data_IF_457909964946
#
_entry.id   IF_457909964946
#
_cell.length_a   1.000
_cell.length_b   1.000
_cell.length_c   1.000
_cell.angle_alpha   90.00
_cell.angle_beta   90.00
_cell.angle_gamma   90.00
#
_symmetry.space_group_name_H-M   'P 1'
#
loop_
_entity.id
_entity.type
_entity.pdbx_description
1 polymer ?
#
# COMPACT_ATOMS: atom_id res chain seq x y z
N UNK A 1 73.12 27.35 33.40
CA UNK A 1 72.83 26.25 33.98
C UNK A 1 71.37 25.72 34.55
N UNK A 2 71.53 24.17 33.56
CA UNK A 2 69.80 23.79 34.07
C UNK A 2 68.45 24.09 33.26
N UNK A 3 67.44 23.33 32.53
CA UNK A 3 67.47 22.57 31.66
C UNK A 3 65.76 21.64 31.93
N UNK A 4 65.24 21.60 30.34
CA UNK A 4 64.21 20.92 29.86
C UNK A 4 62.86 21.44 31.01
N UNK A 5 62.00 21.44 29.78
CA UNK A 5 61.31 20.45 28.31
C UNK A 5 59.77 20.47 28.41
N UNK A 6 59.03 20.64 27.35
CA UNK A 6 57.58 20.25 27.57
C UNK A 6 56.69 21.08 26.38
N UNK A 7 56.63 20.12 25.41
CA UNK A 7 55.37 20.83 24.17
C UNK A 7 53.61 20.59 24.64
N UNK A 8 53.45 21.70 24.03
CA UNK A 8 51.93 21.58 23.96
C UNK A 8 51.31 21.93 22.88
N UNK A 9 50.86 21.13 21.79
CA UNK A 9 50.57 20.90 20.52
C UNK A 9 48.86 20.91 20.93
N UNK A 10 48.09 22.14 20.46
CA UNK A 10 46.75 21.77 20.65
C UNK A 10 46.14 22.75 19.15
N UNK A 11 46.11 21.87 18.29
CA UNK A 11 45.24 21.95 16.86
C UNK A 11 44.16 22.75 16.52
N UNK A 12 44.46 23.95 15.39
CA UNK A 12 43.35 24.56 14.83
C UNK A 12 42.83 23.91 14.13
N UNK A 13 41.68 23.19 14.94
CA UNK A 13 40.62 22.24 14.51
C UNK A 13 38.89 22.60 14.67
N UNK A 14 39.37 24.28 14.37
CA UNK A 14 38.21 24.55 14.08
C UNK A 14 37.00 25.15 13.00
N UNK A 15 38.21 24.43 11.20
CA UNK A 15 37.15 24.65 10.22
C UNK A 15 36.27 23.19 9.86
N UNK A 16 36.43 22.11 10.61
CA UNK A 16 35.81 20.65 10.32
C UNK A 16 34.74 21.23 10.88
N UNK A 17 34.35 21.90 11.86
CA UNK A 17 33.09 21.40 12.76
C UNK A 17 31.74 21.92 12.63
N UNK A 18 31.94 22.67 10.87
CA UNK A 18 30.20 23.13 10.80
C UNK A 18 30.15 22.84 9.30
N UNK A 19 30.39 21.64 8.65
CA UNK A 19 29.91 20.21 7.44
C UNK A 19 28.74 19.23 8.22
N UNK A 20 28.34 19.69 9.38
CA UNK A 20 27.60 18.73 9.99
C UNK A 20 25.90 18.48 9.40
N UNK A 21 26.03 17.96 7.79
CA UNK A 21 24.88 17.96 6.96
C UNK A 21 23.30 18.06 7.77
N UNK A 22 22.86 19.22 8.04
CA UNK A 22 21.56 18.88 7.53
C UNK A 22 21.40 18.82 6.63
N UNK A 23 20.77 17.39 5.88
CA UNK A 23 20.02 17.00 5.24
C UNK A 23 18.86 17.83 4.78
N UNK A 24 18.86 18.72 3.87
CA UNK A 24 17.35 19.52 3.21
C UNK A 24 16.60 18.38 2.95
N UNK A 25 15.05 18.97 4.04
CA UNK A 25 14.20 17.72 3.62
C UNK A 25 13.68 17.25 1.83
N UNK A 26 14.36 16.71 1.50
CA UNK A 26 14.10 16.73 0.03
C UNK A 26 12.85 15.94 -0.16
N UNK A 27 11.97 16.51 -0.99
CA UNK A 27 10.91 16.17 -1.68
C UNK A 27 10.99 15.06 -2.19
N UNK A 28 10.31 14.29 -2.24
CA UNK A 28 10.43 12.87 -3.18
C UNK A 28 10.17 12.94 -5.07
N UNK A 29 11.02 13.11 -5.54
CA UNK A 29 10.85 13.15 -6.90
C UNK A 29 9.41 12.64 -7.38
N UNK A 30 8.73 12.78 -8.91
CA UNK A 30 8.19 11.55 -8.90
C UNK A 30 7.92 10.07 -9.85
N UNK A 31 9.57 10.13 -10.14
CA UNK A 31 10.51 8.45 -10.28
C UNK A 31 10.65 8.59 -8.79
N UNK A 32 10.98 8.84 -8.14
CA UNK A 32 10.88 8.02 -5.96
C UNK A 32 9.80 7.63 -5.67
N UNK A 33 8.33 8.33 -6.08
CA UNK A 33 7.26 7.95 -5.60
C UNK A 33 6.71 7.09 -6.25
N UNK A 34 6.70 6.97 -8.09
CA UNK A 34 6.54 5.83 -8.93
C UNK A 34 7.26 4.41 -8.52
N UNK A 35 8.38 4.71 -7.71
CA UNK A 35 9.20 3.19 -7.97
C UNK A 35 8.63 3.02 -6.17
N UNK A 36 8.60 3.56 -5.18
CA UNK A 36 7.90 2.99 -4.08
C UNK A 36 6.01 2.27 -4.14
N UNK A 37 5.16 2.91 -4.93
CA UNK A 37 4.15 2.56 -5.38
C UNK A 37 4.23 1.20 -5.96
N UNK A 38 5.03 1.00 -6.80
CA UNK A 38 5.33 -0.79 -7.84
C UNK A 38 6.03 -1.07 -6.57
N UNK A 39 7.01 -1.10 -5.61
CA UNK A 39 7.29 -2.05 -4.76
C UNK A 39 6.39 -2.39 -4.04
N UNK A 40 5.75 -1.44 -3.31
CA UNK A 40 4.30 -1.94 -2.63
C UNK A 40 3.25 -2.85 -3.13
N UNK A 41 3.06 -2.66 -4.40
CA UNK A 41 2.59 -3.65 -5.30
C UNK A 41 3.17 -4.89 -5.64
N UNK A 42 4.45 -4.81 -6.17
CA UNK A 42 5.16 -6.36 -5.86
C UNK A 42 5.61 -6.94 -4.82
N UNK A 43 5.59 -6.20 -3.41
CA UNK A 43 5.56 -6.72 -2.44
C UNK A 43 4.19 -7.47 -1.79
N UNK A 44 3.39 -6.68 -2.13
CA UNK A 44 1.78 -7.06 -2.11
C UNK A 44 1.64 -8.88 -3.15
N UNK A 45 2.08 -8.96 -3.91
CA UNK A 45 2.10 -10.01 -4.99
C UNK A 45 3.08 -10.83 -4.59
N UNK A 46 4.30 -10.60 -4.03
CA UNK A 46 4.91 -11.94 -3.62
C UNK A 46 4.71 -12.51 -1.72
N UNK A 47 3.82 -11.89 -0.97
CA UNK A 47 3.71 -12.26 0.14
C UNK A 47 2.60 -13.41 -0.09
N UNK A 48 3.21 -14.32 0.95
CA UNK A 48 3.17 -15.57 0.78
C UNK A 48 3.20 -16.28 2.46
N UNK A 49 2.38 -17.24 2.68
CA UNK A 49 0.54 -16.93 2.25
C UNK A 49 -0.33 -16.30 2.29
N UNK A 50 -0.72 -15.88 0.84
CA UNK A 50 -2.51 -14.93 0.88
C UNK A 50 -3.32 -16.28 0.97
N UNK A 51 -4.18 -15.79 1.51
CA UNK A 51 -5.75 -16.78 1.07
C UNK A 51 -5.95 -17.10 0.05
N UNK A 52 -5.76 -17.72 -1.43
CA UNK A 52 -7.12 -17.47 -2.04
C UNK A 52 -6.88 -16.28 -3.01
N UNK A 53 -5.68 -15.54 -2.82
CA UNK A 53 -5.08 -14.64 -3.69
C UNK A 53 -3.74 -15.21 -3.98
N UNK A 54 -3.68 -14.39 -5.38
CA UNK A 54 -2.31 -14.91 -6.14
C UNK A 54 -1.33 -14.54 -5.27
N UNK A 55 -0.24 -15.72 -4.80
CA UNK A 55 1.14 -15.68 -4.27
C UNK A 55 2.04 -16.64 -5.23
N UNK A 56 3.43 -16.39 -3.69
CA UNK A 56 4.20 -17.80 -4.57
C UNK A 56 4.19 -19.34 -4.73
N UNK A 57 2.30 -19.67 -4.11
CA UNK A 57 2.31 -21.04 -4.40
C UNK A 57 1.78 -21.45 -5.84
N UNK A 58 0.67 -20.15 -6.21
CA UNK A 58 0.22 -20.28 -7.12
C UNK A 58 -1.04 -19.15 -7.49
N UNK A 59 -1.77 -19.34 -8.25
CA UNK A 59 -3.15 -18.70 -8.91
C UNK A 59 -4.38 -18.36 -8.18
N UNK A 60 -4.00 -19.23 -6.70
CA UNK A 60 -5.16 -18.73 -5.95
C UNK A 60 -6.94 -19.01 -6.58
N UNK A 61 -7.32 -18.17 -6.37
CA UNK A 61 -8.89 -18.34 -7.05
C UNK A 61 -8.75 -17.77 -7.96
N UNK A 62 -7.95 -18.05 -8.94
CA UNK A 62 -8.13 -16.78 -10.29
C UNK A 62 -7.51 -17.70 -11.22
N UNK A 63 -7.78 -18.15 -12.53
CA UNK A 63 -7.92 -18.90 -14.00
C UNK A 63 -6.83 -18.04 -14.65
N UNK A 64 -6.74 -16.39 -14.52
CA UNK A 64 -6.48 -15.52 -15.33
C UNK A 64 -5.12 -14.95 -14.88
N UNK A 65 -4.53 -15.17 -13.81
CA UNK A 65 -3.80 -14.14 -13.20
C UNK A 65 -2.63 -15.54 -12.20
N UNK A 66 -1.73 -15.18 -12.75
CA UNK A 66 -0.49 -15.87 -11.32
C UNK A 66 0.64 -14.66 -11.77
N UNK A 67 1.20 -14.90 -10.26
CA UNK A 67 2.62 -14.33 -9.94
C UNK A 67 3.49 -13.39 -11.19
N UNK A 68 3.40 -13.73 -12.66
CA UNK A 68 4.55 -13.26 -13.21
C UNK A 68 3.16 -12.21 -13.95
N UNK A 69 2.05 -12.78 -14.21
CA UNK A 69 0.71 -11.61 -14.49
C UNK A 69 0.81 -10.56 -13.42
N UNK A 70 0.74 -10.89 -12.24
CA UNK A 70 0.77 -9.45 -11.05
C UNK A 70 2.40 -9.07 -11.03
N UNK A 71 3.31 -9.56 -11.28
CA UNK A 71 4.56 -8.69 -11.71
C UNK A 71 4.63 -7.88 -12.64
N UNK A 72 4.42 -8.48 -14.30
CA UNK A 72 3.91 -7.50 -15.30
C UNK A 72 3.36 -6.41 -14.99
N UNK A 73 1.64 -6.65 -14.41
CA UNK A 73 1.11 -5.80 -13.91
C UNK A 73 1.79 -4.39 -13.53
N UNK A 74 2.22 -5.01 -12.20
CA UNK A 74 3.15 -3.56 -11.10
C UNK A 74 3.84 -3.07 -11.50
N UNK A 75 4.88 -3.48 -12.58
CA UNK A 75 5.61 -2.74 -13.32
C UNK A 75 5.05 -1.91 -14.81
N UNK A 76 4.50 -2.32 -15.33
CA UNK A 76 3.39 -1.63 -16.62
C UNK A 76 2.95 0.11 -15.48
N UNK A 77 2.95 -0.20 -14.23
CA UNK A 77 1.78 0.75 -13.81
C UNK A 77 2.87 1.86 -13.52
N UNK A 78 4.21 1.60 -13.52
CA UNK A 78 5.39 2.48 -13.03
C UNK A 78 5.25 4.07 -13.68
N UNK A 79 5.00 3.90 -14.88
CA UNK A 79 5.04 5.50 -15.97
C UNK A 79 3.62 5.73 -15.17
N UNK A 80 2.72 5.61 -15.11
CA UNK A 80 1.35 5.74 -14.75
C UNK A 80 1.64 6.64 -13.46
N UNK A 81 1.80 5.88 -11.99
CA UNK A 81 2.26 6.29 -10.78
C UNK A 81 2.99 8.00 -11.01
N UNK A 82 4.23 7.80 -11.83
CA UNK A 82 5.27 9.34 -12.40
C UNK A 82 4.11 10.20 -12.66
N UNK A 83 3.52 9.87 -13.54
CA UNK A 83 2.43 10.92 -14.36
C UNK A 83 1.27 11.11 -13.34
N UNK A 84 0.87 10.71 -12.24
CA UNK A 84 -0.03 10.99 -11.24
C UNK A 84 0.80 12.15 -10.28
N UNK A 85 1.50 11.33 -9.86
CA UNK A 85 3.00 12.69 -9.34
C UNK A 85 3.16 13.78 -9.81
N UNK A 86 3.61 13.61 -11.36
CA UNK A 86 3.64 15.00 -12.31
C UNK A 86 2.43 15.55 -12.12
N UNK A 87 1.64 15.15 -12.20
CA UNK A 87 0.34 15.95 -12.57
C UNK A 87 -0.20 16.89 -11.36
N UNK A 88 0.48 16.30 -10.15
CA UNK A 88 -0.38 16.87 -9.13
C UNK A 88 0.83 17.82 -8.36
N UNK A 89 2.17 18.29 -8.94
CA UNK A 89 2.97 19.01 -8.55
C UNK A 89 2.51 20.11 -8.03
N UNK A 90 2.99 20.87 -7.55
CA UNK A 90 2.61 22.65 -7.04
C UNK A 90 1.29 22.65 -7.20
N UNK A 91 -0.16 21.78 -6.79
CA UNK A 91 -1.06 21.70 -7.13
C UNK A 91 -1.79 21.58 -5.83
N UNK A 92 -3.43 22.06 -5.82
CA UNK A 92 -4.13 22.03 -4.60
C UNK A 92 -5.61 20.58 -5.04
N UNK A 93 -6.11 19.79 -3.97
CA UNK A 93 -7.18 19.11 -4.53
C UNK A 93 -8.34 20.11 -5.29
N UNK A 94 -8.77 19.59 -6.71
CA UNK A 94 -9.44 20.17 -7.69
C UNK A 94 -10.10 19.60 -8.33
N UNK A 95 -11.34 20.08 -8.88
CA UNK A 95 -12.21 18.98 -9.43
C UNK A 95 -11.36 18.80 -11.31
N UNK A 96 -10.45 19.89 -11.58
CA UNK A 96 -9.62 20.31 -12.60
C UNK A 96 -8.78 18.82 -12.32
N UNK A 97 -7.53 18.91 -11.39
CA UNK A 97 -6.97 18.22 -10.96
C UNK A 97 -7.28 16.72 -10.73
N UNK A 98 -8.73 16.57 -10.22
CA UNK A 98 -9.16 14.91 -9.91
C UNK A 98 -9.78 14.73 -11.34
N UNK A 99 -10.22 15.06 -12.60
CA UNK A 99 -10.41 14.76 -13.75
C UNK A 99 -8.87 14.29 -14.84
N UNK A 100 -8.14 15.06 -14.00
CA UNK A 100 -6.66 14.60 -14.98
C UNK A 100 -6.46 13.41 -14.56
N UNK A 101 -6.62 13.69 -13.02
CA UNK A 101 -5.69 12.11 -12.33
C UNK A 101 -6.67 10.97 -12.86
N UNK A 102 -8.41 11.73 -12.80
CA UNK A 102 -8.91 10.27 -13.74
C UNK A 102 -8.81 10.16 -15.01
N UNK A 103 -8.35 10.79 -15.79
CA UNK A 103 -7.42 10.37 -17.45
C UNK A 103 -6.20 10.01 -17.68
N UNK A 104 -5.45 10.08 -16.51
CA UNK A 104 -4.24 9.37 -16.11
C UNK A 104 -4.68 8.08 -16.06
N UNK A 105 -5.61 7.90 -14.55
CA UNK A 105 -5.98 6.92 -14.01
C UNK A 105 -6.00 5.67 -15.35
N UNK A 106 -6.97 6.13 -15.76
CA UNK A 106 -7.50 5.13 -17.32
C UNK A 106 -6.48 4.65 -18.39
N UNK A 107 -5.86 5.83 -18.67
CA UNK A 107 -4.47 5.29 -19.39
C UNK A 107 -3.92 4.34 -18.80
N UNK A 108 -3.55 4.08 -17.50
CA UNK A 108 -2.73 3.04 -16.70
C UNK A 108 -3.55 1.37 -16.32
N UNK A 109 -4.91 1.89 -16.60
CA UNK A 109 -5.72 0.39 -16.55
C UNK A 109 -5.53 0.32 -17.70
N UNK A 110 -5.51 0.99 -18.90
CA UNK A 110 -5.87 0.32 -20.55
C UNK A 110 -3.83 -0.26 -20.58
N UNK A 111 -2.75 0.01 -19.73
CA UNK A 111 -1.72 -0.36 -20.17
C UNK A 111 -1.39 -1.14 -19.76
N UNK A 112 -2.13 -1.32 -18.13
CA UNK A 112 -2.12 -2.65 -17.49
C UNK A 112 -2.82 -3.71 -18.09
N UNK A 113 -4.11 -3.45 -18.38
CA UNK A 113 -4.43 -4.14 -19.41
C UNK A 113 -3.87 -4.86 -20.96
N UNK A 114 -3.43 -4.00 -21.38
CA UNK A 114 -2.40 -4.79 -22.60
C UNK A 114 -1.63 -5.67 -21.97
N UNK A 115 -0.63 -5.34 -20.75
CA UNK A 115 0.49 -6.13 -20.55
C UNK A 115 0.24 -7.39 -19.83
N UNK A 116 -0.88 -7.37 -19.56
CA UNK A 116 -1.41 -8.72 -18.20
C UNK A 116 -2.27 -9.20 -19.30
N UNK A 117 -2.69 -9.14 -20.77
CA UNK A 117 -2.84 -9.51 -21.94
C UNK A 117 -4.72 -9.99 -21.74
N UNK A 118 -5.33 -8.71 -21.19
CA UNK A 118 -6.67 -8.55 -20.72
C UNK A 118 -7.32 -8.88 -18.90
N UNK A 119 -6.32 -9.14 -18.34
CA UNK A 119 -6.12 -9.46 -16.80
C UNK A 119 -6.46 -8.33 -15.81
N UNK A 120 -7.43 -8.29 -15.02
CA UNK A 120 -7.96 -7.28 -13.88
C UNK A 120 -6.74 -7.45 -13.24
N UNK A 121 -5.88 -7.06 -13.09
CA UNK A 121 -5.09 -7.62 -11.89
C UNK A 121 -4.68 -6.46 -10.58
N UNK A 122 -4.77 -5.12 -10.97
CA UNK A 122 -4.06 -4.01 -9.75
C UNK A 122 -5.17 -2.56 -10.20
N UNK A 123 -6.54 -2.91 -10.94
CA UNK A 123 -7.30 -1.89 -11.29
C UNK A 123 -7.80 -1.08 -9.74
N UNK A 124 -8.35 -2.03 -8.96
CA UNK A 124 -8.27 -1.23 -8.03
C UNK A 124 -7.45 -0.29 -6.97
N UNK A 125 -6.06 -0.84 -7.03
CA UNK A 125 -4.24 -0.67 -7.26
C UNK A 125 -4.71 1.08 -7.65
N UNK A 126 -4.81 0.99 -8.93
CA UNK A 126 -4.47 2.43 -9.61
C UNK A 126 -5.03 3.45 -8.78
N UNK A 127 -6.77 3.14 -8.50
CA UNK A 127 -7.28 3.95 -7.83
C UNK A 127 -6.72 4.53 -6.28
N UNK A 128 -6.78 3.89 -5.24
CA UNK A 128 -5.94 3.81 -4.11
C UNK A 128 -4.63 4.21 -3.85
N UNK A 129 -3.95 3.85 -4.57
CA UNK A 129 -2.38 4.42 -4.60
C UNK A 129 -2.14 5.07 -5.43
N UNK A 130 -2.83 5.26 -6.39
CA UNK A 130 -2.64 6.59 -7.49
C UNK A 130 -2.77 8.35 -6.74
N UNK A 131 -4.55 7.85 -5.77
CA UNK A 131 -4.72 9.06 -5.15
C UNK A 131 -3.87 9.28 -3.95
N UNK A 132 -3.12 7.92 -3.37
CA UNK A 132 -2.00 8.40 -2.38
C UNK A 132 -0.69 9.09 -2.83
N UNK A 133 -0.27 8.88 -3.98
CA UNK A 133 0.50 9.07 -4.34
C UNK A 133 0.44 10.59 -5.35
N UNK A 134 -0.30 10.88 -5.45
CA UNK A 134 -0.75 12.66 -5.73
C UNK A 134 -0.58 13.34 -4.52
N UNK A 135 -1.40 12.54 -3.55
CA UNK A 135 -1.28 13.51 -1.80
C UNK A 135 -0.29 13.43 -1.35
N UNK A 136 0.25 12.40 -1.48
CA UNK A 136 2.17 12.37 -1.23
C UNK A 136 2.83 13.54 -1.71
N UNK A 137 2.73 13.92 -3.19
CA UNK A 137 3.37 14.82 -4.05
C UNK A 137 2.59 16.12 -3.22
N UNK A 138 1.35 16.45 -3.29
CA UNK A 138 1.26 17.94 -2.67
C UNK A 138 1.59 18.24 -1.36
N UNK A 139 1.36 16.92 -0.65
CA UNK A 139 2.38 17.49 0.84
C UNK A 139 3.37 17.44 0.39
N UNK A 140 4.57 17.58 -0.12
CA UNK A 140 5.59 18.65 -0.51
C UNK A 140 7.04 18.60 0.36
N UNK A 141 6.74 17.79 1.31
CA UNK A 141 8.00 18.03 2.33
C UNK A 141 7.76 16.70 3.08
N UNK A 142 9.01 16.20 3.59
CA UNK A 142 8.92 14.75 3.66
C UNK A 142 8.79 14.91 5.47
N UNK A 143 9.02 15.99 6.05
CA UNK A 143 8.97 16.20 7.49
C UNK A 143 8.02 16.46 8.28
N UNK A 144 6.99 16.72 6.81
CA UNK A 144 5.32 17.56 6.82
C UNK A 144 4.40 16.42 6.85
N UNK A 145 5.43 15.35 6.13
CA UNK A 145 4.12 14.15 5.63
C UNK A 145 4.05 13.52 7.06
N UNK A 146 2.82 12.91 6.85
CA UNK A 146 2.36 12.43 7.87
C UNK A 146 1.19 11.10 6.85
N UNK A 147 1.15 10.10 7.33
CA UNK A 147 0.62 9.01 7.12
C UNK A 147 -1.44 9.92 7.17
N UNK A 148 -1.82 10.78 8.08
CA UNK A 148 -3.25 11.25 8.12
C UNK A 148 -3.24 12.19 7.20
N UNK A 149 -1.81 12.85 7.09
CA UNK A 149 -2.48 14.10 5.87
C UNK A 149 -2.01 13.63 4.10
N UNK A 150 -1.41 12.77 4.21
CA UNK A 150 -1.40 12.31 2.67
C UNK A 150 -2.38 11.39 2.33
N UNK A 151 -3.17 10.98 2.94
CA UNK A 151 -4.56 10.39 3.06
C UNK A 151 -5.78 11.57 2.90
N UNK A 152 -5.82 12.70 3.55
CA UNK A 152 -6.75 13.32 3.69
C UNK A 152 -6.71 14.38 2.28
N UNK A 153 -5.29 14.65 1.83
CA UNK A 153 -5.08 14.94 0.53
C UNK A 153 -5.66 14.36 -0.79
N UNK A 154 -5.17 13.27 -0.61
CA UNK A 154 -6.03 11.59 -1.60
C UNK A 154 -7.52 11.97 -1.74
N UNK A 155 -8.18 12.19 -0.25
CA UNK A 155 -9.74 12.09 -0.39
C UNK A 155 -10.03 13.38 -0.51
N UNK A 156 -9.42 14.52 -0.36
CA UNK A 156 -10.24 15.43 -0.79
C UNK A 156 -10.39 15.56 -2.36
N UNK A 157 -9.32 15.11 -3.00
CA UNK A 157 -9.09 14.84 -4.47
C UNK A 157 -9.90 13.61 -4.60
N UNK A 158 -10.58 12.70 -4.03
CA UNK A 158 -11.72 11.74 -4.13
C UNK A 158 -12.75 12.46 -4.52
N UNK A 159 -13.47 13.26 -3.63
CA UNK A 159 -14.24 13.96 -3.00
C UNK A 159 -14.80 14.95 -4.19
N UNK A 160 -13.86 15.70 -5.44
CA UNK A 160 -13.91 16.10 -6.47
C UNK A 160 -14.60 15.13 -7.61
N UNK A 161 -15.61 15.67 -8.02
CA UNK A 161 -16.30 15.15 -9.62
C UNK A 161 -15.10 15.01 -10.55
N UNK A 162 -15.50 13.67 -11.33
CA UNK A 162 -14.48 13.52 -12.36
C UNK A 162 -15.19 14.22 -13.69
N UNK A 163 -15.24 15.32 -14.29
CA UNK A 163 -16.29 16.03 -15.30
C UNK A 163 -16.13 15.56 -16.37
N UNK A 164 -15.64 13.98 -17.08
CA UNK A 164 -15.31 13.20 -18.25
C UNK A 164 -15.67 11.92 -17.34
N UNK A 165 -15.86 11.13 -16.45
CA UNK A 165 -16.78 10.17 -15.99
C UNK A 165 -17.81 9.64 -17.19
N UNK A 166 -17.82 8.56 -17.57
CA UNK A 166 -18.86 7.52 -18.69
C UNK A 166 -19.03 7.10 -17.58
N UNK A 167 -20.35 6.50 -17.02
CA UNK A 167 -20.56 5.39 -16.44
C UNK A 167 -20.04 4.00 -17.45
N UNK A 168 -19.28 3.31 -16.41
CA UNK A 168 -18.51 1.92 -16.99
C UNK A 168 -18.71 1.02 -15.87
N UNK A 169 -19.37 0.57 -16.62
CA UNK A 169 -19.91 -0.96 -16.14
C UNK A 169 -18.29 -2.35 -15.38
N UNK A 170 -18.27 -1.81 -14.08
CA UNK A 170 -16.99 -2.81 -13.68
C UNK A 170 -17.86 -3.79 -12.21
N UNK A 171 -17.30 -4.61 -12.30
CA UNK A 171 -17.62 -5.77 -10.92
C UNK A 171 -17.83 -4.82 -10.08
N UNK A 172 -16.89 -4.13 -9.93
CA UNK A 172 -17.06 -2.81 -8.57
C UNK A 172 -18.60 -2.09 -8.61
N UNK A 173 -18.84 -1.52 -9.32
CA UNK A 173 -20.05 -0.76 -9.80
C UNK A 173 -21.27 -1.85 -9.67
N UNK A 174 -21.03 -3.19 -10.21
CA UNK A 174 -22.53 -4.35 -9.84
C UNK A 174 -22.49 -4.21 -8.65
N UNK A 175 -21.23 -4.41 -8.04
CA UNK A 175 -21.40 -4.95 -6.32
C UNK A 175 -22.26 -3.59 -5.66
N UNK A 176 -21.54 -2.58 -5.52
CA UNK A 176 -21.84 -1.14 -4.97
C UNK A 176 -23.37 -1.36 -5.53
N UNK A 177 -24.12 -1.44 -6.09
CA UNK A 177 -25.18 -1.08 -6.53
C UNK A 177 -26.29 -2.45 -6.02
N UNK A 178 -25.63 -3.49 -6.11
CA UNK A 178 -26.27 -4.94 -5.52
C UNK A 178 -26.38 -4.93 -4.39
N UNK A 179 -25.18 -4.52 -3.10
CA UNK A 179 -25.18 -4.78 -1.87
C UNK A 179 -24.92 -3.45 -0.79
N UNK A 180 -25.12 -2.27 -1.48
CA UNK A 180 -24.98 -0.93 -0.53
C UNK A 180 -23.91 -0.83 -0.49
N UNK A 181 -22.59 -1.50 -1.11
CA UNK A 181 -21.21 -1.33 -0.28
C UNK A 181 -20.55 0.33 -1.07
N UNK A 182 -19.65 0.68 -0.23
CA UNK A 182 -18.71 1.80 -0.67
C UNK A 182 -17.49 1.38 -1.50
N UNK A 183 -17.10 -0.17 -1.55
CA UNK A 183 -15.19 0.15 -2.45
C UNK A 183 -14.68 0.62 -2.23
N UNK A 184 -13.61 0.89 -3.59
CA UNK A 184 -12.50 1.41 -3.67
C UNK A 184 -12.55 2.84 -3.99
N UNK A 185 -13.90 3.29 -4.11
CA UNK A 185 -14.18 4.94 -4.13
C UNK A 185 -14.86 5.48 -2.84
N UNK A 186 -15.55 4.95 -2.60
CA UNK A 186 -16.17 5.54 -1.09
C UNK A 186 -14.55 5.08 0.02
N UNK A 187 -13.84 4.15 0.43
CA UNK A 187 -12.39 4.23 0.61
C UNK A 187 -11.69 4.95 0.59
N UNK A 188 -11.69 5.68 -0.65
CA UNK A 188 -10.72 7.32 -0.54
C UNK A 188 -11.76 8.13 -0.52
N UNK A 189 -12.72 8.33 -0.50
CA UNK A 189 -13.37 9.68 -0.04
C UNK A 189 -13.36 9.26 1.37
N UNK A 190 -13.87 8.56 2.29
CA UNK A 190 -13.67 8.31 3.72
C UNK A 190 -11.97 8.53 4.79
N UNK A 191 -11.29 9.07 3.55
CA UNK A 191 -9.77 9.26 3.85
C UNK A 191 -9.08 7.77 4.30
N UNK A 192 -9.27 7.39 3.30
CA UNK A 192 -8.37 5.52 3.70
C UNK A 192 -8.16 4.79 4.90
N UNK A 193 -9.60 5.09 5.69
CA UNK A 193 -9.95 4.47 6.84
C UNK A 193 -9.42 3.14 7.35
N UNK A 194 -9.12 2.56 6.37
CA UNK A 194 -8.37 0.72 6.29
C UNK A 194 -7.14 0.98 6.42
N UNK A 195 -6.64 1.56 5.98
CA UNK A 195 -5.06 2.29 5.44
C UNK A 195 -4.45 2.27 7.19
N UNK A 196 -5.11 3.39 7.53
CA UNK A 196 -4.80 4.65 8.46
C UNK A 196 -5.41 4.20 9.66
N UNK A 197 -6.56 3.42 10.20
CA UNK A 197 -7.47 2.54 11.22
C UNK A 197 -6.92 1.16 11.41
N UNK A 198 -6.67 0.37 10.25
CA UNK A 198 -6.55 -1.20 10.20
C UNK A 198 -5.28 -1.46 10.11
N UNK A 199 -4.58 -0.99 8.61
CA UNK A 199 -3.26 -1.64 8.05
C UNK A 199 -1.79 -1.89 8.98
N UNK A 200 -2.06 0.10 9.02
CA UNK A 200 -0.66 0.86 9.71
C UNK A 200 -0.62 0.55 11.06
N UNK A 201 -1.81 0.34 11.81
CA UNK A 201 -1.78 0.01 13.42
C UNK A 201 -1.24 -1.16 13.38
N UNK A 202 -1.78 -2.52 12.59
CA UNK A 202 -1.29 -3.63 12.63
C UNK A 202 0.07 -4.01 12.20
N UNK A 203 -0.08 -3.66 11.05
CA UNK A 203 1.65 -3.68 10.99
C UNK A 203 2.46 -3.22 11.77
N UNK A 204 2.63 -1.92 12.37
CA UNK A 204 3.16 -1.47 13.59
C UNK A 204 3.86 -2.39 14.39
N UNK A 205 2.14 -3.11 14.93
CA UNK A 205 2.06 -3.52 16.24
C UNK A 205 2.42 -4.78 16.03
N UNK A 206 2.61 -5.91 14.94
CA UNK A 206 3.01 -6.91 14.94
C UNK A 206 4.85 -6.31 14.62
N UNK A 207 5.34 -5.44 14.02
CA UNK A 207 6.86 -4.98 13.90
C UNK A 207 7.05 -4.92 15.85
N UNK A 208 6.66 -4.19 16.06
CA UNK A 208 6.85 -3.62 18.05
C UNK A 208 6.98 -5.20 18.55
N UNK A 209 6.27 -6.37 18.32
CA UNK A 209 6.03 -7.59 18.55
C UNK A 209 7.32 -8.47 18.35
N UNK A 210 8.30 -7.94 17.61
CA UNK A 210 9.25 -8.76 16.78
C UNK A 210 8.50 -9.76 15.44
N UNK A 211 7.80 -9.92 15.06
CA UNK A 211 6.75 -10.55 14.31
C UNK A 211 7.92 -10.14 13.56
N UNK A 212 7.99 -11.57 12.21
CA UNK A 212 9.03 -11.49 11.49
C UNK A 212 7.84 -10.76 10.07
N UNK A 213 9.13 -10.05 9.02
CA UNK A 213 8.19 -9.00 7.93
C UNK A 213 7.28 -9.76 7.33
N UNK A 214 7.35 -11.20 6.85
CA UNK A 214 6.52 -11.59 6.32
C UNK A 214 5.23 -12.19 6.70
N UNK A 215 5.15 -12.56 8.06
CA UNK A 215 4.07 -12.59 8.90
C UNK A 215 3.40 -11.41 9.32
N UNK A 216 3.88 -10.68 9.82
CA UNK A 216 3.44 -8.89 10.26
C UNK A 216 2.65 -8.75 9.10
N UNK A 217 3.05 -8.96 7.40
CA UNK A 217 2.65 -8.09 6.23
C UNK A 217 0.92 -9.30 6.22
N UNK A 218 1.48 -10.52 5.95
CA UNK A 218 0.11 -11.44 5.93
C UNK A 218 -0.85 -11.10 6.90
N UNK A 219 -0.68 -10.98 8.65
CA UNK A 219 -1.60 -10.07 9.46
C UNK A 219 -1.88 -9.21 9.30
N UNK A 220 -1.09 -8.48 8.66
CA UNK A 220 -1.78 -6.84 8.54
C UNK A 220 -2.87 -7.04 7.12
N UNK A 221 -2.89 -8.15 6.18
CA UNK A 221 -3.58 -8.52 5.06
C UNK A 221 -5.14 -8.75 6.25
N UNK A 222 -4.81 -9.74 6.83
CA UNK A 222 -6.11 -10.66 7.54
C UNK A 222 -6.52 -9.53 7.99
N UNK A 223 -5.81 -8.51 9.12
CA UNK A 223 -6.73 -7.29 9.71
C UNK A 223 -7.55 -6.62 9.23
N UNK A 224 -7.23 -6.26 7.92
CA UNK A 224 -8.26 -5.72 6.89
C UNK A 224 -9.46 -5.92 6.28
N UNK A 225 -9.22 -7.88 6.11
CA UNK A 225 -10.05 -8.70 5.53
C UNK A 225 -11.03 -8.82 6.66
N UNK A 226 -11.07 -7.99 8.31
CA UNK A 226 -11.64 -8.59 9.59
C UNK A 226 -12.89 -7.37 9.21
N UNK A 227 -12.47 -6.06 8.40
CA UNK A 227 -13.19 -5.24 8.47
C UNK A 227 -13.57 -4.64 7.14
N UNK A 228 -12.92 -4.59 6.17
CA UNK A 228 -13.40 -4.45 4.84
C UNK A 228 -14.45 -5.57 4.16
N UNK A 229 -15.38 -4.48 3.32
CA UNK A 229 -16.92 -5.21 2.40
C UNK A 229 -16.02 -4.85 1.29
N UNK A 230 -15.10 -6.01 1.09
CA UNK A 230 -14.23 -6.54 0.06
C UNK A 230 -15.21 -6.76 -1.08
N UNK A 231 -15.01 -5.82 -2.14
CA UNK A 231 -16.03 -6.03 -3.68
C UNK A 231 -15.75 -6.98 -4.16
N UNK A 232 -14.46 -7.31 -4.01
CA UNK A 232 -13.57 -8.99 -5.29
C UNK A 232 -14.39 -10.07 -4.60
N UNK A 233 -14.53 -9.92 -3.27
CA UNK A 233 -15.35 -11.48 -2.45
C UNK A 233 -16.59 -11.10 -2.86
N UNK A 234 -17.39 -10.26 -2.75
CA UNK A 234 -18.55 -10.11 -3.26
C UNK A 234 -19.56 -10.15 -4.66
N UNK A 235 -18.66 -9.65 -5.18
CA UNK A 235 -18.49 -10.26 -7.15
C UNK A 235 -18.62 -11.37 -7.12
N UNK A 236 -17.62 -12.15 -6.93
CA UNK A 236 -17.26 -13.51 -6.90
C UNK A 236 -18.23 -14.44 -6.32
N UNK A 237 -18.68 -14.45 -4.84
CA UNK A 237 -19.57 -15.50 -4.69
C UNK A 237 -20.45 -14.76 -3.15
N UNK A 238 -20.58 -13.11 -3.44
CA UNK A 238 -21.43 -12.47 -2.41
C UNK A 238 -21.00 -12.67 -1.10
N UNK A 239 -22.47 -12.21 -0.19
CA UNK A 239 -22.11 -12.72 1.13
C UNK A 239 -21.96 -13.75 2.16
N UNK A 240 -21.75 -15.10 1.24
CA UNK A 240 -21.11 -15.91 1.87
C UNK A 240 -19.38 -15.99 2.25
N UNK A 241 -18.96 -15.35 0.69
CA UNK A 241 -17.55 -15.32 0.55
C UNK A 241 -17.03 -14.49 1.78
N UNK A 242 -18.01 -13.01 1.92
CA UNK A 242 -17.58 -11.76 2.37
C UNK A 242 -17.33 -12.30 3.98
N UNK A 243 -18.41 -13.11 4.39
CA UNK A 243 -18.85 -13.46 5.80
C UNK A 243 -17.82 -14.64 6.07
N UNK A 244 -17.26 -15.19 4.87
CA UNK A 244 -16.63 -16.43 5.20
C UNK A 244 -15.23 -16.25 5.56
N UNK A 245 -14.16 -14.89 4.74
CA UNK A 245 -13.47 -14.16 4.47
C UNK A 245 -13.22 -13.55 5.91
N UNK A 246 -14.07 -12.92 6.07
CA UNK A 246 -14.18 -12.10 7.69
C UNK A 246 -13.86 -12.92 8.89
N UNK A 247 -14.74 -14.04 9.03
CA UNK A 247 -14.74 -14.87 10.14
C UNK A 247 -13.26 -15.53 10.43
N UNK A 248 -12.74 -16.27 9.23
CA UNK A 248 -11.67 -16.81 9.20
C UNK A 248 -10.57 -15.85 9.34
N UNK A 249 -10.12 -14.67 8.65
CA UNK A 249 -9.36 -14.06 8.79
C UNK A 249 -9.33 -13.77 10.95
N UNK A 250 -10.24 -13.35 11.28
CA UNK A 250 -10.65 -13.26 13.17
C UNK A 250 -9.90 -14.34 13.33
N UNK A 251 -10.30 -16.07 13.01
CA UNK A 251 -10.15 -16.72 13.67
C UNK A 251 -8.29 -17.12 13.78
N UNK A 252 -7.36 -16.60 12.56
CA UNK A 252 -6.01 -16.64 12.27
C UNK A 252 -5.33 -15.74 12.97
N UNK A 253 -6.37 -14.38 13.27
CA UNK A 253 -5.50 -13.45 14.40
C UNK A 253 -5.75 -13.70 15.67
N UNK A 254 -6.78 -14.35 16.34
CA UNK A 254 -7.35 -14.98 17.67
C UNK A 254 -6.54 -16.30 17.64
N UNK A 255 -6.00 -16.66 17.02
CA UNK A 255 -5.34 -17.46 16.92
C UNK A 255 -3.62 -17.34 17.14
N UNK A 256 -3.24 -16.13 17.76
CA UNK A 256 -2.35 -15.73 17.42
C UNK A 256 -1.39 -15.11 16.41
N UNK A 257 -2.19 -15.16 15.53
CA UNK A 257 -1.95 -14.93 14.08
C UNK A 257 -0.74 -16.20 13.23
N UNK A 258 -0.41 -15.21 11.45
CA UNK A 258 -0.15 -16.04 10.97
C UNK A 258 1.33 -17.19 11.26
N UNK A 259 2.48 -16.19 12.21
CA UNK A 259 3.64 -16.84 12.52
C UNK A 259 3.31 -17.94 13.67
N UNK A 260 2.51 -18.71 14.27
CA UNK A 260 1.98 -19.65 15.63
C UNK A 260 1.20 -20.27 14.63
N UNK A 261 1.62 -21.75 15.46
CA UNK A 261 1.47 -22.74 14.59
C UNK A 261 -0.35 -23.36 14.50
N UNK A 262 -1.26 -23.26 15.19
CA UNK A 262 -2.19 -22.44 15.68
C UNK A 262 -3.17 -21.42 14.38
N UNK A 263 -2.59 -20.23 14.28
CA UNK A 263 -2.82 -19.21 13.30
C UNK A 263 -2.28 -19.92 11.63
N UNK A 264 -1.59 -20.79 12.25
CA UNK A 264 -1.06 -21.25 10.56
C UNK A 264 -2.13 -22.53 10.13
N UNK A 265 -2.22 -23.04 11.23
CA UNK A 265 -3.84 -24.60 10.99
C UNK A 265 -4.88 -23.25 10.06
N UNK A 266 -5.48 -22.49 11.46
CA UNK A 266 -6.25 -21.62 10.60
C UNK A 266 -6.33 -20.89 9.52
N UNK A 267 -5.35 -20.71 9.29
CA UNK A 267 -4.74 -19.71 7.74
C UNK A 267 -4.83 -20.85 6.55
N UNK A 268 -4.20 -22.02 6.85
CA UNK A 268 -4.50 -23.10 5.83
C UNK A 268 -6.37 -23.63 5.81
N UNK A 269 -7.20 -23.59 6.81
CA UNK A 269 -8.52 -24.11 6.41
C UNK A 269 -9.25 -22.42 5.71
N UNK A 270 -8.88 -21.30 6.56
CA UNK A 270 -9.04 -19.89 5.75
C UNK A 270 -9.33 -20.42 4.53
N UNK A 271 -8.06 -20.47 3.84
CA UNK A 271 -7.26 -20.61 2.11
C UNK A 271 -8.52 -21.65 1.71
N UNK A 272 -8.24 -23.03 2.24
CA UNK A 272 -9.32 -23.87 1.92
C UNK A 272 -10.84 -23.52 1.52
N UNK A 273 -11.48 -23.19 2.99
CA UNK A 273 -12.57 -22.01 2.65
C UNK A 273 -12.76 -21.22 1.48
N UNK A 274 -11.90 -20.28 0.70
CA UNK A 274 -11.84 -18.98 -0.18
C UNK A 274 -11.87 -19.66 -1.29
N UNK A 275 -11.14 -20.98 -1.76
CA UNK A 275 -10.72 -21.78 -2.83
C UNK A 275 -11.99 -22.36 -2.87
N UNK A 276 -13.02 -22.57 -2.27
CA UNK A 276 -14.23 -23.86 -2.27
C UNK A 276 -14.91 -22.97 -2.94
N UNK A 277 -15.07 -21.58 -2.70
CA UNK A 277 -15.86 -20.50 -2.81
C UNK A 277 -15.65 -19.50 -4.15
N UNK A 278 -14.57 -20.32 -4.53
CA UNK A 278 -14.02 -19.40 -5.93
C UNK A 278 -13.57 -17.82 -5.23
N UNK A 279 -13.18 -17.44 -3.95
CA UNK A 279 -13.38 -16.04 -3.43
C UNK A 279 -12.25 -15.78 -3.63
N UNK A 280 -11.65 -14.49 -3.92
CA UNK A 280 -10.02 -14.25 -3.53
C UNK A 280 -10.50 -12.55 -3.22
N UNK A 281 -9.92 -12.13 -1.80
CA UNK A 281 -10.30 -11.22 -0.79
C UNK A 281 -8.90 -9.79 -1.84
N UNK A 282 -9.57 -9.46 -3.16
CA UNK A 282 -8.15 -8.04 -4.21
C UNK A 282 -8.71 -7.05 -3.92
N UNK A 283 -9.57 -6.97 -2.64
CA UNK A 283 -9.99 -4.91 -2.31
C UNK A 283 -9.03 -5.18 -1.13
N UNK A 284 -8.81 -6.12 -0.66
CA UNK A 284 -7.71 -6.18 0.88
C UNK A 284 -6.57 -6.14 -0.04
N UNK A 285 -6.28 -6.78 -0.63
CA UNK A 285 -5.02 -6.62 -1.48
C UNK A 285 -4.61 -5.21 -1.97
N UNK A 286 -5.13 -4.45 -2.49
CA UNK A 286 -5.06 -3.43 -2.78
C UNK A 286 -4.94 -2.38 -1.72
N UNK A 287 -5.65 -2.76 -0.50
CA UNK A 287 -5.63 -1.94 0.72
C UNK A 287 -4.09 -2.28 1.60
N UNK A 288 -3.48 -3.27 1.43
CA UNK A 288 -2.10 -3.54 1.72
C UNK A 288 -1.17 -3.06 0.88
N UNK A 289 -1.57 -3.46 -0.47
CA UNK A 289 -0.48 -2.35 -0.96
C UNK A 289 -0.32 -0.91 -0.99
N UNK A 290 -1.48 -0.41 -0.75
CA UNK A 290 -1.61 1.40 -0.16
C UNK A 290 -1.09 1.09 1.37
N UNK A 291 -1.36 0.34 2.25
CA UNK A 291 -0.56 0.59 3.58
C UNK A 291 1.10 0.30 3.48
N UNK A 292 1.40 -0.86 2.86
CA UNK A 292 2.83 -0.52 2.47
C UNK A 292 3.39 0.48 1.97
N UNK A 293 3.03 1.10 1.06
CA UNK A 293 3.52 2.53 0.03
C UNK A 293 3.54 3.69 1.33
N UNK A 294 2.47 3.50 2.08
CA UNK A 294 2.44 4.28 3.11
C UNK A 294 3.36 4.62 4.05
N UNK A 295 3.50 3.11 4.45
CA UNK A 295 4.75 2.79 5.36
C UNK A 295 5.86 3.33 5.09
N UNK A 296 6.47 2.80 3.78
CA UNK A 296 7.60 3.09 3.33
C UNK A 296 7.77 4.92 2.86
N UNK A 297 6.82 4.98 2.74
CA UNK A 297 6.76 6.70 2.69
C UNK A 297 7.25 7.51 4.17
N UNK A 298 6.17 7.37 4.80
CA UNK A 298 6.45 7.70 6.27
C UNK A 298 6.57 6.62 7.29
N UNK A 299 7.80 6.39 7.26
CA UNK A 299 8.57 5.50 8.37
C UNK A 299 8.13 5.58 9.83
N UNK A 300 7.30 4.80 10.43
CA UNK A 300 7.20 4.85 12.04
C UNK A 300 8.47 4.52 12.52
N UNK A 301 8.99 6.10 13.10
CA UNK A 301 10.33 6.18 13.62
C UNK A 301 9.69 5.96 15.34
N UNK A 302 10.33 4.43 15.41
CA UNK A 302 10.03 3.74 16.40
C UNK A 302 11.72 4.57 17.13
N UNK A 303 11.78 5.10 18.24
CA UNK A 303 12.76 5.31 19.04
C UNK A 303 13.61 4.18 19.45
N UNK A 304 14.62 3.91 18.45
CA UNK A 304 15.31 2.63 18.44
C UNK A 304 16.76 3.17 17.85
N UNK A 305 18.12 3.31 18.35
CA UNK A 305 19.17 3.53 18.09
C UNK A 305 19.71 2.97 16.81
N UNK A 306 19.98 3.80 15.81
CA UNK A 306 20.76 3.02 14.75
C UNK A 306 22.09 2.42 15.58
N UNK A 307 22.01 1.21 15.71
CA UNK A 307 23.22 0.12 15.41
C UNK A 307 23.43 0.27 13.92
N UNK A 308 24.59 0.84 13.94
CA UNK A 308 25.58 0.71 12.90
C UNK A 308 26.10 -0.65 12.76
N UNK A 309 26.15 -1.64 11.77
CA UNK A 309 27.13 -2.72 11.71
C UNK A 309 27.92 -2.06 10.72
N UNK A 310 28.95 -1.99 11.04
CA UNK A 310 30.35 -1.83 10.22
C UNK A 310 30.56 -3.11 10.01
N UNK A 311 30.57 -3.26 8.29
CA UNK A 311 31.54 -4.26 7.87
C UNK A 311 32.63 -3.15 7.18
#
# INVERSE_FOLDING_TARGET
MLATSVLAECSSDRCCAAASMQAAAQIPTDAQLARLAVEALLEEAHLTPKPALVDRRGSGAHHDLDLAVMTRSARALEPTFAALAQASRNREPSAALRTELARIGRTGETAMMRATGGSNAHRGAIWIVGLLVAGATICGDLHRMSAPRICDLGAQIACFPDRLATHIDSNGSRVRERYGVGGARREAQEGFPHVIGVGLPALHAARQRGIDENAARVDTLLAIMTMLDDTCLLHRAGQPALTAAKRGARRVLGAGGSSTPSGRDALDTLERTLLSLNASPGGAADLLAATLFIDKLVPHRTGGSPTTWNI
#
